data_IF_346935208019
#
_entry.id   IF_346935208019
#
_cell.length_a   1.000
_cell.length_b   1.000
_cell.length_c   1.000
_cell.angle_alpha   90.00
_cell.angle_beta   90.00
_cell.angle_gamma   90.00
#
_symmetry.space_group_name_H-M   'P 1'
#
loop_
_entity.id
_entity.type
_entity.pdbx_description
1 polymer ?
#
# COMPACT_ATOMS: atom_id res chain seq x y z
N UNK A 1 13.01 38.54 -9.43
CA UNK A 1 11.88 37.33 -8.47
C UNK A 1 12.85 35.91 -9.60
N UNK A 2 13.03 36.31 -11.11
CA UNK A 2 13.58 34.91 -11.72
C UNK A 2 14.49 34.14 -11.50
N UNK A 3 15.95 35.44 -11.12
CA UNK A 3 17.02 34.50 -10.73
C UNK A 3 17.15 33.64 -9.91
N UNK A 4 16.45 34.09 -8.39
CA UNK A 4 16.44 33.20 -7.06
C UNK A 4 15.57 32.10 -7.54
N UNK A 5 14.82 31.87 -8.36
CA UNK A 5 14.01 30.58 -8.96
C UNK A 5 15.00 30.06 -9.45
N UNK A 6 15.71 30.20 -10.18
CA UNK A 6 16.60 29.38 -11.17
C UNK A 6 18.05 28.89 -10.47
N UNK A 7 18.57 29.47 -9.35
CA UNK A 7 19.56 29.38 -8.35
C UNK A 7 18.87 27.66 -7.15
N UNK A 8 17.68 27.95 -6.87
CA UNK A 8 17.00 27.13 -6.30
C UNK A 8 16.78 25.52 -7.20
N UNK A 9 16.23 25.71 -7.95
CA UNK A 9 16.21 24.40 -9.66
C UNK A 9 17.42 24.09 -9.48
N UNK A 10 18.83 24.40 -9.93
CA UNK A 10 19.53 24.18 -10.18
C UNK A 10 20.34 23.51 -8.82
N UNK A 11 19.60 23.16 -7.51
CA UNK A 11 20.05 22.42 -6.25
C UNK A 11 19.38 21.29 -6.11
N UNK A 12 18.37 20.89 -6.50
CA UNK A 12 17.08 19.77 -6.77
C UNK A 12 18.19 18.84 -6.83
N UNK A 13 17.91 17.62 -5.50
CA UNK A 13 18.88 16.08 -5.52
C UNK A 13 17.42 15.19 -6.25
N UNK A 14 18.30 15.06 -7.77
CA UNK A 14 17.25 13.72 -8.33
C UNK A 14 17.99 13.17 -8.07
N UNK A 15 16.95 11.80 -7.87
CA UNK A 15 17.79 10.49 -7.49
C UNK A 15 17.18 9.44 -8.47
N UNK A 16 17.56 8.72 -9.21
CA UNK A 16 17.08 7.72 -10.49
C UNK A 16 16.88 6.53 -9.81
N UNK A 17 15.55 6.05 -9.95
CA UNK A 17 15.58 4.82 -9.46
C UNK A 17 15.43 3.50 -10.81
N UNK A 18 15.90 2.18 -10.70
CA UNK A 18 14.96 1.28 -11.59
C UNK A 18 13.55 0.91 -11.45
N UNK A 19 12.56 0.34 -11.92
CA UNK A 19 11.44 -0.19 -12.17
C UNK A 19 11.39 -0.97 -10.99
N UNK A 20 12.15 -2.11 -10.56
CA UNK A 20 11.70 -2.84 -9.77
C UNK A 20 12.21 -2.00 -8.92
N UNK A 21 13.08 -1.31 -8.19
CA UNK A 21 13.45 -0.56 -6.66
C UNK A 21 12.45 0.83 -6.52
N UNK A 22 11.93 1.13 -7.54
CA UNK A 22 10.69 2.04 -7.16
C UNK A 22 9.45 1.44 -6.75
N UNK A 23 9.48 0.42 -7.43
CA UNK A 23 7.92 -1.26 -6.89
C UNK A 23 8.46 -0.70 -5.43
N UNK A 24 9.69 -1.73 -5.11
CA UNK A 24 10.18 -2.29 -3.40
C UNK A 24 9.63 -1.18 -2.63
N UNK A 25 10.06 0.27 -2.95
CA UNK A 25 9.95 1.12 -1.93
C UNK A 25 8.45 1.59 -1.92
N UNK A 26 7.58 1.63 -3.19
CA UNK A 26 6.04 1.91 -3.57
C UNK A 26 5.28 0.81 -2.25
N UNK A 27 5.66 -0.74 -2.06
CA UNK A 27 4.71 -1.83 -1.20
C UNK A 27 5.51 -1.27 0.17
N UNK A 28 6.87 -0.86 0.48
CA UNK A 28 7.11 -0.53 1.44
C UNK A 28 6.70 0.52 2.14
N UNK A 29 6.28 1.78 1.45
CA UNK A 29 5.57 3.18 1.82
C UNK A 29 6.79 3.92 2.34
N UNK A 30 7.92 3.66 1.18
CA UNK A 30 8.96 4.77 1.31
C UNK A 30 9.12 5.76 0.63
N UNK A 31 9.87 5.78 -0.12
CA UNK A 31 10.19 7.04 -0.85
C UNK A 31 9.30 7.52 -1.36
N UNK A 32 8.59 6.25 -2.72
CA UNK A 32 6.93 6.16 -3.51
C UNK A 32 6.07 5.89 -2.72
N UNK A 33 4.83 6.19 -2.96
CA UNK A 33 3.73 6.42 -2.22
C UNK A 33 2.62 6.16 -3.68
N UNK A 34 1.36 5.12 -3.16
CA UNK A 34 0.52 4.95 -4.25
C UNK A 34 -0.34 6.27 -4.72
N UNK A 35 -0.31 7.47 -3.50
CA UNK A 35 -0.71 8.81 -4.20
C UNK A 35 -0.71 8.98 -5.81
N UNK A 36 -1.62 9.49 -6.53
CA UNK A 36 -1.71 9.76 -8.14
C UNK A 36 -0.86 11.37 -7.87
N UNK A 37 -1.12 12.25 -7.41
CA UNK A 37 -1.01 13.58 -7.26
C UNK A 37 0.35 14.21 -7.10
N UNK A 38 1.27 13.19 -6.21
CA UNK A 38 2.44 14.41 -6.29
C UNK A 38 3.79 13.09 -7.24
N UNK A 39 2.98 12.83 -8.49
CA UNK A 39 3.59 12.76 -10.06
C UNK A 39 3.51 13.28 -11.11
N UNK A 40 4.76 13.22 -11.23
CA UNK A 40 4.38 13.80 -13.13
C UNK A 40 4.22 12.74 -13.61
N UNK A 41 3.41 12.36 -14.83
CA UNK A 41 3.55 11.02 -15.85
C UNK A 41 3.75 11.54 -17.14
N UNK A 42 4.71 10.95 -17.80
CA UNK A 42 4.39 11.30 -19.67
C UNK A 42 3.30 10.38 -20.18
N UNK A 43 2.32 11.50 -20.77
CA UNK A 43 1.51 11.01 -20.90
C UNK A 43 1.22 9.70 -21.71
N UNK A 44 1.97 9.46 -22.17
CA UNK A 44 1.70 8.01 -23.05
C UNK A 44 1.84 6.94 -22.24
N UNK A 45 2.25 7.09 -21.07
CA UNK A 45 2.17 5.82 -19.67
C UNK A 45 0.71 5.77 -19.34
N UNK A 46 -0.17 6.66 -19.70
CA UNK A 46 -1.46 6.61 -19.14
C UNK A 46 -2.31 6.18 -20.13
N UNK A 47 -2.43 6.01 -21.36
CA UNK A 47 -2.92 5.16 -22.61
C UNK A 47 -3.14 3.78 -21.96
N UNK A 48 -4.71 4.20 -22.27
CA UNK A 48 -5.36 2.44 -21.83
C UNK A 48 -5.45 2.31 -20.21
N UNK A 49 -4.73 3.21 -19.53
CA UNK A 49 -5.19 3.26 -17.74
C UNK A 49 -6.49 4.00 -17.35
N UNK A 50 -7.21 4.17 -16.25
CA UNK A 50 -7.78 4.40 -15.72
C UNK A 50 -8.15 4.20 -14.31
N UNK A 51 -8.94 4.99 -13.69
CA UNK A 51 -8.90 5.10 -12.08
C UNK A 51 -10.30 4.06 -12.31
N UNK A 52 -10.34 3.21 -11.27
CA UNK A 52 -11.58 2.28 -11.11
C UNK A 52 -13.14 3.28 -10.41
N UNK A 53 -14.02 3.28 -11.32
CA UNK A 53 -15.30 4.01 -10.60
C UNK A 53 -15.32 3.84 -9.58
N UNK A 54 -16.00 4.34 -8.30
CA UNK A 54 -16.31 3.57 -7.36
C UNK A 54 -15.77 3.31 -6.11
N UNK A 55 -14.51 2.57 -6.76
CA UNK A 55 -13.40 2.14 -5.62
C UNK A 55 -13.09 3.23 -5.07
N UNK A 56 -12.42 2.57 -3.99
CA UNK A 56 -12.13 3.89 -2.51
C UNK A 56 -10.64 3.36 -2.61
N UNK A 57 -9.47 4.14 -2.64
CA UNK A 57 -7.77 3.43 -2.90
C UNK A 57 -7.31 3.29 -4.12
N UNK A 58 -7.88 4.03 -5.26
CA UNK A 58 -8.19 3.56 -6.90
C UNK A 58 -6.59 4.36 -7.30
N UNK A 59 -5.81 5.36 -6.24
CA UNK A 59 -4.28 5.07 -6.96
C UNK A 59 -3.86 3.77 -6.31
N UNK A 60 -3.97 3.11 -5.63
CA UNK A 60 -3.49 1.74 -5.21
C UNK A 60 -3.69 0.41 -6.14
N UNK A 61 -4.59 0.33 -7.00
CA UNK A 61 -4.94 0.06 -8.23
C UNK A 61 -4.03 0.33 -9.48
N UNK A 62 -3.73 1.81 -9.62
CA UNK A 62 -3.16 2.55 -10.76
C UNK A 62 -1.63 2.61 -10.20
N UNK A 63 -0.96 2.84 -9.60
CA UNK A 63 0.02 3.68 -9.49
C UNK A 63 1.05 2.46 -9.55
N UNK A 64 0.69 1.47 -9.33
CA UNK A 64 2.03 0.55 -9.62
C UNK A 64 2.07 -0.23 -11.15
N UNK A 65 0.77 -0.59 -11.83
CA UNK A 65 0.56 -0.48 -12.83
C UNK A 65 1.42 0.50 -14.12
N UNK A 66 1.45 2.06 -13.76
CA UNK A 66 2.06 2.62 -14.16
C UNK A 66 3.61 2.72 -13.84
N UNK A 67 3.86 2.60 -12.91
CA UNK A 67 5.42 2.75 -12.64
C UNK A 67 6.19 1.22 -13.53
N UNK A 68 5.42 0.10 -13.45
CA UNK A 68 5.72 -0.86 -13.90
C UNK A 68 6.07 -0.87 -15.70
N UNK A 69 5.28 0.10 -16.47
CA UNK A 69 5.35 0.82 -17.35
C UNK A 69 6.81 1.19 -17.91
N UNK A 70 7.88 1.75 -17.32
CA UNK A 70 8.83 2.75 -17.52
C UNK A 70 9.85 1.83 -17.24
N UNK A 71 11.18 2.26 -17.52
CA UNK A 71 12.48 1.41 -17.20
C UNK A 71 13.03 2.31 -15.88
N UNK A 72 12.67 3.31 -15.76
CA UNK A 72 13.45 4.34 -14.94
C UNK A 72 12.51 5.57 -14.36
N UNK A 73 12.47 5.46 -13.13
CA UNK A 73 11.82 6.93 -12.04
C UNK A 73 13.00 8.16 -11.21
N UNK A 74 12.37 8.96 -11.54
CA UNK A 74 13.19 10.25 -11.08
C UNK A 74 12.24 10.75 -9.90
N UNK A 75 13.32 10.78 -8.50
CA UNK A 75 12.17 11.29 -7.07
C UNK A 75 13.18 12.47 -7.41
N UNK A 76 12.46 13.34 -6.70
CA UNK A 76 13.02 14.91 -5.78
C UNK A 76 12.42 14.95 -4.88
N UNK A 77 13.19 14.68 -3.89
CA UNK A 77 13.34 15.26 -2.04
C UNK A 77 13.13 16.46 -2.01
N UNK A 78 11.72 16.86 -2.62
CA UNK A 78 10.71 18.48 -2.04
C UNK A 78 10.05 18.42 -2.14
N UNK A 79 9.15 19.48 -1.38
CA UNK A 79 7.72 19.82 -0.76
C UNK A 79 7.02 20.62 -1.85
N UNK A 80 6.70 20.12 -2.79
CA UNK A 80 6.75 20.40 -4.23
C UNK A 80 4.85 20.38 -4.55
N UNK A 81 3.82 19.51 -3.22
CA UNK A 81 2.53 20.15 -3.09
C UNK A 81 2.12 19.91 -1.72
N UNK A 82 1.28 21.08 -2.18
CA UNK A 82 0.20 21.61 -0.81
C UNK A 82 -0.72 20.33 -0.27
N UNK A 83 -0.86 19.64 0.05
CA UNK A 83 -2.06 18.94 0.41
C UNK A 83 -2.80 19.59 1.82
N UNK A 84 -3.77 19.67 1.30
CA UNK A 84 -4.95 20.49 2.46
C UNK A 84 -5.86 19.25 3.04
N UNK A 85 -5.63 19.29 4.21
CA UNK A 85 -6.20 18.07 4.99
C UNK A 85 -7.82 18.97 5.57
N UNK A 86 -8.83 18.07 4.69
CA UNK A 86 -10.01 18.81 5.17
C UNK A 86 -11.18 17.96 6.46
N UNK A 87 -11.78 18.56 7.17
CA UNK A 87 -12.41 18.01 8.28
C UNK A 87 -13.64 16.96 7.22
N UNK A 88 -13.91 15.67 7.77
CA UNK A 88 -15.10 15.16 7.21
C UNK A 88 -14.17 14.41 5.47
N UNK A 89 -12.64 14.47 5.04
CA UNK A 89 -12.33 13.53 4.37
C UNK A 89 -12.49 12.20 4.77
N UNK A 90 -12.83 11.40 3.69
CA UNK A 90 -13.23 9.98 3.36
C UNK A 90 -12.13 8.93 4.56
N UNK A 91 -10.99 9.52 4.65
CA UNK A 91 -9.84 8.86 5.39
C UNK A 91 -10.07 9.16 6.67
N UNK A 92 -10.87 10.17 7.24
CA UNK A 92 -11.07 10.09 8.76
C UNK A 92 -11.79 8.75 9.46
N UNK A 93 -12.34 8.04 8.84
CA UNK A 93 -13.00 6.76 9.39
C UNK A 93 -13.06 5.70 8.45
N UNK A 94 -12.90 4.22 9.22
CA UNK A 94 -13.09 3.24 8.35
C UNK A 94 -14.58 2.86 8.11
N UNK A 95 -14.52 2.24 7.10
CA UNK A 95 -16.06 1.82 6.32
C UNK A 95 -15.63 0.84 5.37
N UNK A 96 -16.61 -0.27 5.07
CA UNK A 96 -16.35 -1.20 4.52
C UNK A 96 -15.81 -1.22 3.19
N UNK A 97 -15.97 -0.09 2.56
CA UNK A 97 -15.36 0.87 1.16
C UNK A 97 -13.55 0.95 1.52
N UNK A 98 -13.34 0.98 2.42
CA UNK A 98 -11.70 1.37 3.00
C UNK A 98 -10.85 -0.37 2.35
N UNK A 99 -11.67 -1.55 2.74
CA UNK A 99 -11.35 -2.46 2.49
C UNK A 99 -11.05 -3.07 0.84
N UNK A 100 -11.56 -2.04 -0.14
CA UNK A 100 -11.11 -1.78 -1.69
C UNK A 100 -9.68 -2.26 -1.65
N UNK A 101 -8.67 -1.67 -0.96
CA UNK A 101 -7.38 -1.51 -0.43
C UNK A 101 -6.89 -3.40 -0.69
N UNK A 102 -7.69 -4.55 -0.02
CA UNK A 102 -7.59 -5.47 0.51
C UNK A 102 -7.61 -6.44 -1.54
N UNK A 103 -8.45 -5.57 -2.61
CA UNK A 103 -8.69 -6.16 -3.22
C UNK A 103 -7.51 -5.30 -4.48
N UNK A 104 -6.91 -4.27 -4.21
CA UNK A 104 -5.24 -3.87 -4.86
C UNK A 104 -4.43 -4.34 -4.20
N UNK A 105 -4.59 -4.53 -2.89
CA UNK A 105 -3.16 -6.02 -2.90
C UNK A 105 -3.49 -7.10 -3.67
N UNK A 106 -4.56 -7.83 -3.81
CA UNK A 106 -4.64 -9.25 -3.92
C UNK A 106 -4.34 -8.84 -5.95
N UNK A 107 -4.55 -8.04 -6.58
CA UNK A 107 -4.40 -7.52 -7.92
C UNK A 107 -2.66 -7.59 -8.02
N UNK A 108 -2.51 -6.51 -7.48
CA UNK A 108 -0.69 -6.44 -7.26
C UNK A 108 -0.32 -7.68 -7.44
N UNK A 109 -0.38 -8.21 -5.70
CA UNK A 109 -0.01 -9.94 -5.77
C UNK A 109 0.17 -10.59 -7.21
N UNK A 110 -1.15 -11.02 -8.00
CA UNK A 110 -1.14 -11.51 -8.85
C UNK A 110 -0.29 -10.86 -9.99
N UNK A 111 -0.51 -9.43 -10.16
CA UNK A 111 0.28 -8.61 -11.23
C UNK A 111 2.18 -9.23 -10.92
N UNK A 112 2.63 -8.99 -9.58
CA UNK A 112 3.90 -9.48 -9.60
C UNK A 112 4.65 -11.05 -9.85
N UNK A 113 3.88 -11.58 -9.63
CA UNK A 113 3.15 -13.12 -9.21
C UNK A 113 5.17 -13.54 -9.88
N UNK A 114 4.93 -13.33 -11.87
CA UNK A 114 5.67 -13.89 -12.57
C UNK A 114 6.39 -12.66 -12.86
N UNK A 115 6.83 -11.63 -12.81
CA UNK A 115 7.08 -10.73 -13.18
C UNK A 115 8.30 -10.03 -12.05
N UNK A 116 8.05 -10.42 -11.20
CA UNK A 116 8.55 -9.65 -9.63
C UNK A 116 8.81 -10.61 -8.71
N UNK A 117 9.24 -11.77 -8.59
CA UNK A 117 9.34 -12.45 -7.77
C UNK A 117 9.74 -12.53 -6.31
N UNK A 118 10.49 -10.94 -6.19
CA UNK A 118 11.04 -10.28 -5.01
C UNK A 118 9.67 -9.71 -4.41
N UNK A 119 9.22 -8.55 -5.13
CA UNK A 119 7.88 -7.98 -4.59
C UNK A 119 6.35 -8.74 -4.66
N UNK A 120 6.30 -10.02 -5.35
CA UNK A 120 5.68 -10.93 -5.03
C UNK A 120 5.66 -11.41 -3.62
N UNK A 121 6.87 -11.57 -2.97
CA UNK A 121 6.78 -12.18 -1.80
C UNK A 121 7.11 -11.17 -0.77
N UNK A 122 7.70 -9.72 -1.00
CA UNK A 122 7.06 -9.08 -0.01
C UNK A 122 5.79 -8.35 0.31
N UNK A 123 5.16 -8.07 -1.23
CA UNK A 123 3.59 -7.82 -1.27
C UNK A 123 3.02 -8.66 -0.37
N UNK A 124 2.83 -9.90 -0.63
CA UNK A 124 2.45 -11.10 0.43
C UNK A 124 2.19 -10.97 1.67
N UNK A 125 3.43 -10.72 2.07
CA UNK A 125 3.93 -10.84 4.04
C UNK A 125 2.86 -9.21 4.42
N UNK A 126 3.03 -7.81 3.20
CA UNK A 126 2.35 -6.65 3.79
C UNK A 126 0.76 -6.93 3.04
N UNK A 127 0.37 -7.55 2.42
CA UNK A 127 -1.08 -7.85 2.68
C UNK A 127 -1.77 -8.38 3.81
N UNK A 128 -0.69 -9.32 4.49
CA UNK A 128 -1.38 -9.78 5.60
C UNK A 128 -1.11 -8.86 6.69
N UNK A 129 -0.37 -7.95 6.72
CA UNK A 129 -0.19 -7.06 7.63
C UNK A 129 -1.26 -6.11 7.40
N UNK A 130 -1.48 -5.65 6.04
CA UNK A 130 -3.06 -4.83 5.85
C UNK A 130 -4.20 -5.44 6.56
N UNK A 131 -4.32 -6.81 6.46
CA UNK A 131 -5.46 -7.22 6.82
C UNK A 131 -5.50 -7.32 8.60
N UNK A 132 -4.22 -7.22 9.14
CA UNK A 132 -4.70 -7.18 10.51
C UNK A 132 -4.93 -5.66 10.94
N UNK A 133 -4.19 -5.06 10.37
CA UNK A 133 -4.45 -3.38 10.28
C UNK A 133 -6.51 -3.20 10.09
N UNK A 134 -6.60 -3.64 8.74
CA UNK A 134 -8.30 -3.61 8.86
C UNK A 134 -8.70 -3.83 9.85
N UNK A 135 -8.57 -5.00 10.47
CA UNK A 135 -9.25 -6.04 11.85
C UNK A 135 -9.26 -5.18 12.88
N UNK A 136 -7.72 -4.60 13.12
CA UNK A 136 -8.09 -3.36 14.40
C UNK A 136 -9.06 -2.65 14.01
N UNK A 137 -8.91 -1.72 12.71
CA UNK A 137 -10.08 -0.71 12.31
C UNK A 137 -11.42 -0.89 12.27
N UNK A 138 -12.13 -2.22 12.91
CA UNK A 138 -13.04 -2.91 12.88
C UNK A 138 -13.56 -2.76 14.22
N UNK A 139 -12.78 -2.40 14.97
CA UNK A 139 -13.23 -2.09 16.49
C UNK A 139 -13.65 -0.84 16.58
N UNK A 140 -13.87 0.07 15.78
CA UNK A 140 -14.12 1.47 15.57
C UNK A 140 -15.95 1.52 15.12
N UNK A 141 -16.18 0.21 14.86
CA UNK A 141 -17.41 0.23 13.91
C UNK A 141 -18.50 -0.16 14.84
N UNK A 142 -19.78 -0.04 14.55
CA UNK A 142 -21.32 -0.54 15.16
C UNK A 142 -20.75 -2.29 14.16
N UNK A 143 -21.94 -3.21 15.57
CA UNK A 143 -21.65 -4.48 15.27
C UNK A 143 -22.13 -4.90 13.99
N UNK A 144 -23.65 -4.60 13.02
CA UNK A 144 -23.56 -4.87 12.07
C UNK A 144 -21.65 -4.90 10.90
N UNK A 145 -21.92 -3.20 10.87
CA UNK A 145 -20.49 -3.00 10.26
C UNK A 145 -18.96 -3.53 10.51
N UNK A 146 -19.00 -3.51 12.17
CA UNK A 146 -17.85 -4.78 12.19
C UNK A 146 -17.87 -6.18 11.42
N UNK A 147 -19.28 -6.62 11.42
CA UNK A 147 -19.08 -7.79 11.09
C UNK A 147 -19.72 -8.25 9.90
N UNK A 148 -19.56 -6.86 8.77
CA UNK A 148 -19.49 -7.26 7.29
C UNK A 148 -18.16 -7.34 7.29
N UNK A 149 -17.35 -6.06 7.20
CA UNK A 149 -15.98 -6.34 7.67
C UNK A 149 -14.89 -6.92 7.88
N UNK A 150 -15.22 -7.30 9.27
CA UNK A 150 -14.81 -8.82 9.13
C UNK A 150 -14.89 -10.22 8.22
N UNK A 151 -16.16 -10.22 7.97
CA UNK A 151 -16.09 -11.06 7.15
C UNK A 151 -15.62 -10.92 5.35
N UNK A 152 -15.26 -9.70 5.14
CA UNK A 152 -14.92 -9.16 3.91
C UNK A 152 -13.05 -9.57 4.56
N UNK A 153 -12.82 -9.31 4.99
CA UNK A 153 -11.27 -9.58 5.73
C UNK A 153 -10.54 -11.07 5.51
N UNK A 154 -11.78 -11.76 6.42
CA UNK A 154 -11.22 -12.60 6.47
C UNK A 154 -11.73 -13.59 4.87
N UNK A 155 -12.60 -13.68 4.43
CA UNK A 155 -12.42 -13.83 2.67
C UNK A 155 -11.07 -13.86 1.87
N UNK A 156 -10.54 -12.36 1.72
CA UNK A 156 -10.05 -11.48 1.07
C UNK A 156 -8.58 -12.08 2.13
N UNK A 157 -8.48 -12.73 2.74
CA UNK A 157 -7.20 -13.18 3.92
C UNK A 157 -7.40 -14.87 3.32
N UNK A 158 -8.11 -15.28 2.98
CA UNK A 158 -8.27 -17.06 2.51
C UNK A 158 -7.67 -17.12 0.70
N UNK A 159 -7.55 -15.80 -0.12
CA UNK A 159 -7.10 -15.58 -1.55
C UNK A 159 -5.64 -16.06 -1.37
N UNK A 160 -4.72 -15.85 -0.63
CA UNK A 160 -3.48 -15.98 -0.39
C UNK A 160 -3.15 -17.29 0.41
N UNK A 161 -2.17 -17.91 -0.51
CA UNK A 161 -1.62 -19.26 0.40
C UNK A 161 -0.27 -19.21 0.64
N UNK A 162 0.06 -19.66 1.65
CA UNK A 162 1.54 -19.79 2.00
C UNK A 162 1.97 -21.19 2.24
N UNK A 163 2.64 -22.29 1.42
CA UNK A 163 3.28 -23.53 1.99
C UNK A 163 4.50 -22.96 2.60
N UNK A 164 4.98 -24.25 3.20
CA UNK A 164 6.01 -24.36 4.56
C UNK A 164 7.15 -23.91 3.67
N UNK A 165 7.59 -24.09 2.79
CA UNK A 165 8.91 -23.56 2.22
C UNK A 165 9.14 -22.33 1.95
N UNK A 166 7.83 -21.31 1.37
CA UNK A 166 7.95 -20.30 1.37
C UNK A 166 8.21 -19.68 2.79
N UNK A 167 7.46 -19.82 3.58
CA UNK A 167 7.24 -19.63 5.18
C UNK A 167 8.90 -19.30 5.68
N UNK A 168 9.15 -20.38 5.14
CA UNK A 168 11.22 -20.41 5.73
C UNK A 168 11.83 -18.98 5.25
N UNK A 169 11.35 -18.61 3.88
CA UNK A 169 12.12 -17.08 3.74
C UNK A 169 11.84 -16.20 4.10
N UNK A 170 10.80 -16.29 5.36
CA UNK A 170 10.48 -14.57 5.88
C UNK A 170 11.23 -15.22 7.23
N UNK A 171 11.65 -14.10 7.50
CA UNK A 171 12.25 -13.92 8.77
C UNK A 171 10.66 -14.33 10.22
N UNK A 172 11.54 -14.30 11.09
CA UNK A 172 10.46 -14.80 12.54
C UNK A 172 9.61 -14.14 12.44
N UNK A 173 9.69 -13.10 12.17
CA UNK A 173 8.40 -11.85 12.47
C UNK A 173 7.53 -11.62 11.91
N UNK A 174 8.42 -12.19 10.75
CA UNK A 174 7.51 -12.03 9.37
C UNK A 174 6.69 -12.69 9.41
N UNK A 175 6.84 -14.31 9.71
CA UNK A 175 6.37 -15.74 10.17
C UNK A 175 5.29 -15.32 11.06
N UNK A 176 5.18 -14.25 11.84
CA UNK A 176 4.36 -14.74 12.86
C UNK A 176 3.26 -14.02 12.49
N UNK A 177 3.69 -13.04 11.59
CA UNK A 177 2.69 -12.27 11.39
C UNK A 177 2.00 -12.92 10.27
N UNK A 178 2.40 -13.42 9.00
CA UNK A 178 1.31 -14.40 8.25
C UNK A 178 0.27 -15.55 9.01
N UNK A 179 1.31 -16.30 9.59
CA UNK A 179 0.51 -17.18 10.50
C UNK A 179 -0.69 -16.63 11.45
N UNK A 180 -0.52 -15.69 12.53
CA UNK A 180 -1.17 -14.76 13.23
C UNK A 180 -2.51 -14.18 11.97
N UNK A 181 -1.96 -13.72 11.22
CA UNK A 181 -3.23 -13.29 10.44
C UNK A 181 -4.11 -14.34 9.86
N UNK A 182 -3.89 -15.63 9.72
CA UNK A 182 -4.67 -16.84 9.18
C UNK A 182 -5.41 -17.11 10.51
N UNK A 183 -4.73 -17.65 11.41
CA UNK A 183 -5.15 -18.51 12.62
C UNK A 183 -5.66 -17.52 13.75
N UNK A 184 -5.30 -16.67 14.15
CA UNK A 184 -5.51 -15.79 15.20
C UNK A 184 -5.35 -14.18 15.41
N UNK A 185 -5.60 -13.69 14.37
CA UNK A 185 -6.07 -12.43 13.59
C UNK A 185 -6.67 -11.46 14.91
N UNK A 186 -7.81 -11.65 15.45
CA UNK A 186 -8.09 -10.94 16.51
C UNK A 186 -6.76 -10.88 17.75
N UNK A 187 -6.69 -11.86 18.46
CA UNK A 187 -5.58 -12.00 18.99
C UNK A 187 -4.20 -10.98 18.80
N UNK A 188 -3.95 -11.57 17.80
CA UNK A 188 -2.55 -10.42 16.90
C UNK A 188 -3.14 -8.80 16.47
N UNK A 189 -3.67 -8.39 16.04
CA UNK A 189 -4.53 -7.18 16.46
C UNK A 189 -4.47 -6.32 17.95
N UNK A 190 -4.87 -6.97 19.06
CA UNK A 190 -5.04 -6.95 20.05
C UNK A 190 -3.55 -6.31 20.63
N UNK A 191 -2.48 -7.66 20.14
CA UNK A 191 -1.09 -7.70 20.90
C UNK A 191 -0.64 -6.14 19.80
N UNK A 192 -0.84 -6.15 18.61
CA UNK A 192 -0.03 -5.23 17.69
C UNK A 192 -0.68 -3.55 17.99
N UNK A 193 -2.21 -3.53 18.50
CA UNK A 193 -2.22 -1.91 19.35
C UNK A 193 -1.85 -1.76 20.75
N UNK A 194 -1.59 -2.45 21.65
CA UNK A 194 -0.80 -2.51 22.52
C UNK A 194 0.69 -1.91 22.87
N UNK A 195 1.21 -2.44 21.60
CA UNK A 195 2.67 -1.77 20.93
C UNK A 195 2.21 -0.28 20.42
N UNK A 196 1.31 -0.07 19.65
CA UNK A 196 1.43 1.26 19.56
C UNK A 196 1.06 2.29 20.18
N UNK A 197 0.26 1.90 21.19
CA UNK A 197 -0.14 3.12 22.38
C UNK A 197 1.21 3.36 23.29
N UNK A 198 1.69 2.37 23.23
CA UNK A 198 3.11 2.45 24.34
C UNK A 198 4.18 3.45 23.50
N UNK A 199 4.18 3.71 22.19
CA UNK A 199 5.41 4.23 21.37
C UNK A 199 4.62 5.88 21.22
N UNK A 200 3.23 5.84 21.39
CA UNK A 200 2.66 7.73 21.47
C UNK A 200 3.28 8.10 22.76
#
# INVERSE_FOLDING_TARGET
YTEKQDEKINKLSVKIYSTEEALETLINGETFRAVAWNKLYHKNMLIGEQFETGRYHEDEFFTYRIMAKTNKLAYVDEKLYYYFQRKGSIMNSISYKHLDALDAYLERIAYFKDLYPKLYKIDKMRFCIACIYFYQETFKLNDKEKRECKNRIKSSRHSIRFNCSELKQYSLKESISIVGSRVCIGLLSQLMSLKRNKLK
#
